data_IF_422399032985
#
_entry.id   IF_422399032985
#
_cell.length_a   1.000
_cell.length_b   1.000
_cell.length_c   1.000
_cell.angle_alpha   90.00
_cell.angle_beta   90.00
_cell.angle_gamma   90.00
#
_symmetry.space_group_name_H-M   'P 1'
#
loop_
_entity.id
_entity.type
_entity.pdbx_description
1 polymer ?
#
# COMPACT_ATOMS: atom_id res chain seq x y z
N UNK A 1 31.03 -2.01 3.09
CA UNK A 1 32.11 -2.52 2.06
C UNK A 1 31.63 -3.50 1.11
N UNK A 2 30.00 -3.26 0.64
CA UNK A 2 29.89 -4.61 -0.38
C UNK A 2 30.83 -4.43 -1.53
N UNK A 3 31.52 -5.75 -1.74
CA UNK A 3 32.50 -5.65 -2.84
C UNK A 3 31.53 -5.74 -3.96
N UNK A 4 32.39 -4.88 -5.25
CA UNK A 4 32.11 -5.09 -6.45
C UNK A 4 32.34 -6.64 -6.90
N UNK A 5 31.49 -7.03 -7.63
CA UNK A 5 31.89 -8.56 -8.24
C UNK A 5 30.52 -9.05 -9.38
N UNK A 6 30.04 -7.48 -10.21
CA UNK A 6 29.37 -8.10 -11.22
C UNK A 6 29.54 -7.34 -12.36
N UNK A 7 30.49 -6.49 -12.99
CA UNK A 7 30.44 -6.17 -13.99
C UNK A 7 29.04 -4.67 -14.26
N UNK A 8 28.21 -4.85 -13.41
CA UNK A 8 26.77 -4.14 -13.58
C UNK A 8 27.41 -2.57 -12.94
N UNK A 9 26.44 -1.68 -13.82
CA UNK A 9 27.00 -0.22 -13.61
C UNK A 9 26.79 0.12 -11.90
N UNK A 10 26.78 0.86 -10.95
CA UNK A 10 27.31 1.82 -9.69
C UNK A 10 25.68 1.94 -9.49
N UNK A 11 24.81 1.59 -8.79
CA UNK A 11 23.19 2.47 -8.75
C UNK A 11 23.55 3.66 -8.73
N UNK A 12 22.48 4.41 -8.59
CA UNK A 12 22.74 5.68 -8.80
C UNK A 12 23.09 6.38 -7.35
N UNK A 13 23.06 7.50 -6.86
CA UNK A 13 23.58 8.30 -5.69
C UNK A 13 21.80 8.56 -5.62
N UNK A 14 21.66 8.95 -4.32
CA UNK A 14 20.15 9.19 -3.66
C UNK A 14 19.52 10.67 -4.65
N UNK A 15 20.58 11.54 -4.44
CA UNK A 15 20.43 12.58 -5.73
C UNK A 15 19.66 12.24 -6.69
N UNK A 16 20.62 11.09 -7.74
CA UNK A 16 20.31 10.79 -8.99
C UNK A 16 19.01 10.57 -8.98
N UNK A 17 18.19 9.12 -8.23
CA UNK A 17 17.60 8.52 -7.96
C UNK A 17 16.25 9.71 -7.42
N UNK A 18 16.17 10.85 -6.76
CA UNK A 18 15.19 11.75 -6.45
C UNK A 18 14.78 12.45 -7.82
N UNK A 19 15.67 12.73 -8.47
CA UNK A 19 15.47 13.22 -9.65
C UNK A 19 15.26 12.78 -10.74
N UNK A 20 15.43 11.51 -11.04
CA UNK A 20 14.57 10.23 -11.74
C UNK A 20 13.19 10.25 -11.65
N UNK A 21 13.13 10.52 -10.45
CA UNK A 21 11.55 10.45 -9.85
C UNK A 21 10.89 12.04 -10.03
N UNK A 22 11.61 12.75 -10.13
CA UNK A 22 10.95 13.89 -10.69
C UNK A 22 10.55 13.77 -11.95
N UNK A 23 11.69 13.67 -12.91
CA UNK A 23 11.70 13.54 -13.81
C UNK A 23 10.81 12.43 -14.76
N UNK A 24 10.72 11.45 -14.26
CA UNK A 24 9.35 10.65 -14.24
C UNK A 24 7.90 11.05 -14.25
N UNK A 25 7.54 11.86 -12.88
CA UNK A 25 6.47 12.57 -13.18
C UNK A 25 6.02 13.31 -13.77
N UNK A 26 7.00 13.94 -14.48
CA UNK A 26 7.08 15.35 -15.37
C UNK A 26 6.52 14.90 -16.55
N UNK A 27 7.40 13.93 -17.51
CA UNK A 27 7.51 13.06 -18.68
C UNK A 27 6.25 12.68 -18.93
N UNK A 28 5.91 11.65 -17.70
CA UNK A 28 4.17 10.90 -17.61
C UNK A 28 3.65 11.74 -17.44
N UNK A 29 3.40 13.08 -16.95
CA UNK A 29 2.03 13.90 -16.93
C UNK A 29 1.83 15.11 -18.55
N UNK A 30 3.15 15.11 -18.84
CA UNK A 30 3.37 15.41 -20.33
C UNK A 30 2.59 14.67 -21.35
N UNK A 31 2.10 13.32 -21.36
CA UNK A 31 1.52 12.17 -22.30
C UNK A 31 0.13 12.01 -21.30
N UNK A 32 -0.12 13.14 -20.30
CA UNK A 32 -1.51 12.29 -19.80
C UNK A 32 -2.12 11.35 -18.61
N UNK A 33 -0.64 10.94 -18.32
CA UNK A 33 -0.43 10.24 -17.10
C UNK A 33 -0.15 11.01 -15.77
N UNK A 34 -1.06 11.01 -14.74
CA UNK A 34 -0.91 11.61 -13.74
C UNK A 34 -0.90 10.29 -12.62
N UNK A 35 0.35 10.78 -11.17
CA UNK A 35 0.22 9.86 -10.37
C UNK A 35 -0.85 9.91 -9.33
N UNK A 36 -0.90 8.77 -9.14
CA UNK A 36 -2.67 8.70 -8.03
C UNK A 36 -2.11 8.18 -7.35
N UNK A 37 -0.66 7.66 -6.82
CA UNK A 37 -0.16 7.02 -5.60
C UNK A 37 1.66 6.98 -5.72
N UNK A 38 2.44 6.57 -4.37
CA UNK A 38 3.69 7.00 -4.67
C UNK A 38 4.39 6.47 -5.96
N UNK A 39 4.08 5.06 -6.39
CA UNK A 39 4.66 4.35 -7.40
C UNK A 39 3.96 4.75 -8.69
N UNK A 40 3.25 5.02 -8.71
CA UNK A 40 1.77 4.23 -9.92
C UNK A 40 1.25 5.64 -10.74
N UNK A 41 1.22 5.08 -11.81
CA UNK A 41 0.27 6.44 -12.54
C UNK A 41 -0.29 5.95 -13.58
N UNK A 42 -1.45 7.00 -13.85
CA UNK A 42 -2.48 6.88 -14.81
C UNK A 42 -2.96 7.98 -15.43
N UNK A 43 -3.69 7.30 -16.38
CA UNK A 43 -4.84 8.51 -17.09
C UNK A 43 -6.16 8.41 -16.07
N UNK A 44 -6.42 9.61 -16.00
CA UNK A 44 -7.80 10.36 -15.03
C UNK A 44 -8.77 9.03 -15.16
N UNK A 45 -9.22 8.37 -14.61
CA UNK A 45 -10.31 7.36 -14.28
C UNK A 45 -9.83 5.95 -14.61
N UNK A 46 -8.70 5.84 -14.80
CA UNK A 46 -7.63 4.62 -15.38
C UNK A 46 -6.85 4.26 -14.01
N UNK A 47 -6.85 4.69 -12.76
CA UNK A 47 -6.25 4.22 -11.69
C UNK A 47 -6.43 2.71 -11.57
N UNK A 48 -5.19 1.90 -11.31
CA UNK A 48 -5.60 0.76 -10.56
C UNK A 48 -6.48 0.08 -9.46
N UNK A 49 -7.61 -0.23 -9.90
CA UNK A 49 -8.79 -0.14 -8.59
C UNK A 49 -8.26 -0.98 -7.74
N UNK A 50 -7.15 -2.37 -8.33
CA UNK A 50 -6.66 -3.39 -6.85
C UNK A 50 -5.95 -2.75 -6.26
N UNK A 51 -4.92 -1.83 -6.25
CA UNK A 51 -4.03 -1.25 -5.45
C UNK A 51 -4.82 -0.43 -4.71
N UNK A 52 -5.70 0.72 -5.10
CA UNK A 52 -6.39 1.53 -4.51
C UNK A 52 -6.99 0.77 -3.22
N UNK A 53 -7.90 -0.45 -3.46
CA UNK A 53 -8.67 -1.62 -2.56
C UNK A 53 -7.53 -1.40 -1.17
N UNK A 54 -6.15 -1.58 -1.60
CA UNK A 54 -5.06 -1.79 -0.43
C UNK A 54 -5.27 -0.57 0.42
N UNK A 55 -4.39 0.66 -0.76
CA UNK A 55 -4.13 1.96 0.03
C UNK A 55 -5.64 2.36 0.63
N UNK A 56 -6.81 1.96 0.28
CA UNK A 56 -8.30 2.48 1.38
C UNK A 56 -8.37 1.46 2.38
N UNK A 57 -7.73 0.52 2.70
CA UNK A 57 -7.89 -0.54 3.62
C UNK A 57 -9.11 -0.99 3.28
N UNK A 58 -9.43 -2.01 2.59
CA UNK A 58 -10.59 -2.48 2.02
C UNK A 58 -10.56 -3.91 1.99
N UNK A 59 -11.35 -4.45 2.40
CA UNK A 59 -11.20 -6.17 2.40
C UNK A 59 -10.87 -6.70 1.08
N UNK A 60 -10.05 -7.50 1.27
CA UNK A 60 -9.24 -8.37 0.36
C UNK A 60 -9.31 -10.07 0.62
N UNK A 61 -9.48 -10.94 -0.07
CA UNK A 61 -9.07 -12.47 0.02
C UNK A 61 -8.23 -12.81 -0.77
N UNK A 62 -6.88 -12.87 -0.26
CA UNK A 62 -5.52 -13.50 -0.86
C UNK A 62 -6.29 -14.80 -1.28
N UNK A 63 -6.06 -14.99 -2.44
CA UNK A 63 -5.76 -16.45 -3.13
C UNK A 63 -4.12 -17.11 -3.75
N UNK A 64 -4.22 -18.67 -3.22
CA UNK A 64 -2.87 -19.10 -3.75
C UNK A 64 -1.77 -18.92 -2.29
N UNK A 65 -0.75 -19.64 -2.55
CA UNK A 65 0.17 -19.84 -1.17
C UNK A 65 1.16 -18.84 -1.03
N UNK A 66 1.02 -18.43 0.21
CA UNK A 66 1.51 -16.99 0.94
C UNK A 66 0.69 -16.07 0.90
N UNK A 67 -0.47 -16.07 0.13
CA UNK A 67 -1.44 -14.60 0.02
C UNK A 67 -1.98 -14.37 0.61
N UNK A 68 -1.80 -12.98 1.15
CA UNK A 68 -2.37 -12.35 2.57
C UNK A 68 -3.69 -11.92 2.08
N UNK A 69 -4.86 -11.80 3.62
CA UNK A 69 -5.95 -11.50 3.12
C UNK A 69 -6.14 -10.52 4.60
N UNK A 70 -7.29 -9.51 4.55
CA UNK A 70 -8.11 -8.95 5.49
C UNK A 70 -9.14 -8.36 4.94
N UNK A 71 -10.15 -8.97 5.94
CA UNK A 71 -11.14 -8.93 5.71
C UNK A 71 -11.97 -8.23 7.61
N UNK A 72 -12.54 -7.13 7.30
CA UNK A 72 -12.76 -6.45 8.67
C UNK A 72 -11.20 -5.82 9.41
N UNK A 73 -11.57 -6.57 10.55
CA UNK A 73 -10.21 -6.34 11.53
C UNK A 73 -9.54 -7.54 11.21
N UNK A 74 -9.72 -8.37 10.55
CA UNK A 74 -8.71 -10.04 10.96
C UNK A 74 -7.61 -9.73 9.33
N UNK A 75 -6.90 -9.86 9.38
CA UNK A 75 -5.59 -10.19 8.54
C UNK A 75 -4.88 -11.52 8.73
N UNK A 76 -4.78 -12.51 7.68
CA UNK A 76 -4.52 -13.71 7.82
C UNK A 76 -3.46 -14.20 6.73
N UNK A 77 -3.04 -14.46 6.35
CA UNK A 77 -2.34 -15.56 5.03
C UNK A 77 -2.47 -16.95 4.95
N UNK A 78 -2.34 -17.44 3.53
CA UNK A 78 -2.32 -18.60 3.61
C UNK A 78 -1.23 -19.23 3.99
N UNK A 79 -0.80 -20.45 3.86
CA UNK A 79 0.19 -21.11 4.52
C UNK A 79 1.12 -20.96 3.34
N UNK A 80 2.34 -21.02 3.01
CA UNK A 80 3.20 -20.84 1.94
C UNK A 80 4.01 -22.63 1.67
N UNK A 81 3.49 -23.55 2.60
CA UNK A 81 3.87 -25.18 2.53
C UNK A 81 2.83 -25.44 1.24
N UNK A 82 3.48 -25.36 0.08
CA UNK A 82 2.45 -26.23 -0.90
C UNK A 82 1.15 -27.66 -0.28
N UNK A 83 1.95 -28.59 0.20
CA UNK A 83 1.47 -29.60 0.37
C UNK A 83 -0.09 -29.21 1.92
N UNK A 84 0.71 -28.60 2.77
CA UNK A 84 -0.51 -28.24 3.42
C UNK A 84 -1.71 -27.10 2.94
N UNK A 85 -1.17 -26.02 1.80
CA UNK A 85 -2.48 -25.49 1.33
C UNK A 85 -3.20 -26.65 0.28
N UNK A 86 -2.82 -27.83 0.02
CA UNK A 86 -3.23 -29.04 -0.66
C UNK A 86 -4.24 -29.46 0.04
N UNK A 87 -4.08 -30.01 1.45
CA UNK A 87 -4.78 -30.44 2.33
C UNK A 87 -5.80 -29.51 3.05
N UNK A 88 -5.43 -28.83 3.28
CA UNK A 88 -6.65 -28.30 4.30
C UNK A 88 -6.77 -26.29 4.32
N UNK A 89 -6.12 -26.04 3.32
CA UNK A 89 -5.96 -24.65 2.90
C UNK A 89 -5.30 -23.66 4.38
N UNK A 90 -5.01 -24.23 5.41
CA UNK A 90 -4.57 -23.48 6.75
C UNK A 90 -4.13 -22.65 6.32
N UNK A 91 -5.22 -21.50 7.63
CA UNK A 91 -4.29 -19.90 7.81
C UNK A 91 -3.14 -19.96 8.62
N UNK A 92 -1.76 -19.38 7.89
CA UNK A 92 -0.75 -18.98 9.28
C UNK A 92 -1.07 -17.17 9.56
N UNK A 93 -0.42 -16.69 10.68
CA UNK A 93 0.14 -15.52 10.73
C UNK A 93 -1.18 -14.69 10.91
N UNK A 94 -2.46 -15.43 11.63
CA UNK A 94 -3.49 -14.42 12.10
C UNK A 94 -3.38 -13.62 13.07
N UNK A 95 -3.96 -12.33 12.20
CA UNK A 95 -3.71 -10.87 13.50
C UNK A 95 -5.51 -10.25 13.54
N UNK A 96 -5.97 -9.70 14.53
CA UNK A 96 -6.80 -9.38 14.78
C UNK A 96 -6.36 -7.76 15.24
N UNK A 97 -6.79 -6.50 14.25
CA UNK A 97 -6.57 -5.36 14.24
C UNK A 97 -7.31 -4.46 15.63
N UNK A 98 -6.80 -4.31 16.44
CA UNK A 98 -6.75 -2.88 17.33
C UNK A 98 -7.62 -1.89 16.54
N UNK A 99 -8.86 -1.04 16.85
CA UNK A 99 -9.13 0.39 16.95
C UNK A 99 -7.48 1.63 16.39
N UNK A 100 -6.76 1.46 17.22
CA UNK A 100 -5.46 1.78 17.18
C UNK A 100 -4.88 1.36 15.86
N UNK A 101 -4.97 0.36 15.80
CA UNK A 101 -3.91 -0.51 14.74
C UNK A 101 -4.46 -0.39 13.37
N UNK A 102 -6.28 -0.23 13.38
CA UNK A 102 -6.61 -0.09 12.29
C UNK A 102 -6.46 1.71 11.58
N UNK A 103 -6.68 2.43 12.84
CA UNK A 103 -6.70 4.24 12.72
C UNK A 103 -4.74 4.68 11.85
N UNK A 104 -4.27 3.93 13.03
CA UNK A 104 -2.66 4.44 12.35
C UNK A 104 -2.31 3.65 11.02
N UNK A 105 -3.02 2.61 10.44
CA UNK A 105 -3.10 1.59 8.94
C UNK A 105 -3.61 2.61 7.96
N UNK A 106 -4.91 3.18 8.36
CA UNK A 106 -5.91 3.75 7.34
C UNK A 106 -4.86 5.05 7.23
N UNK A 107 -4.25 5.71 7.95
CA UNK A 107 -3.56 7.03 7.82
C UNK A 107 -2.11 6.83 7.10
N UNK A 108 -1.63 5.89 7.35
CA UNK A 108 0.10 5.25 6.65
C UNK A 108 -0.64 5.00 5.70
N UNK A 109 -1.79 3.93 5.36
CA UNK A 109 -1.82 3.32 3.43
C UNK A 109 -2.30 5.03 2.93
N UNK A 110 -3.62 5.52 3.01
CA UNK A 110 -4.08 6.46 2.57
C UNK A 110 -3.02 7.46 1.86
N UNK A 111 -2.08 8.12 3.23
CA UNK A 111 -0.71 8.89 2.99
C UNK A 111 -0.04 8.06 1.58
N UNK A 112 -0.22 7.19 1.07
CA UNK A 112 0.54 6.66 0.04
C UNK A 112 0.05 7.24 -1.40
N UNK A 113 -1.37 7.46 -1.50
CA UNK A 113 -2.17 8.44 -2.30
C UNK A 113 -2.21 9.78 -2.24
N UNK A 114 -2.42 10.39 -3.73
CA UNK A 114 -1.62 11.38 -3.85
C UNK A 114 -3.22 12.40 -3.38
N UNK A 115 -4.62 11.85 -3.22
CA UNK A 115 -5.66 12.21 -2.57
C UNK A 115 -5.53 12.21 -1.12
N UNK A 116 -5.07 11.70 -0.35
CA UNK A 116 -4.79 11.69 1.02
C UNK A 116 -5.65 11.08 1.37
N UNK A 117 -6.16 11.08 2.81
CA UNK A 117 -6.99 10.81 3.41
C UNK A 117 -8.22 11.36 3.55
N UNK A 118 -9.54 11.43 3.57
CA UNK A 118 -10.89 12.15 3.71
C UNK A 118 -11.08 12.02 5.18
N UNK A 119 -11.26 13.27 5.67
CA UNK A 119 -11.63 13.54 7.35
C UNK A 119 -13.31 12.72 7.42
N UNK A 120 -13.81 13.34 6.06
CA UNK A 120 -15.27 12.78 5.82
C UNK A 120 -15.49 10.75 6.34
N UNK A 121 -14.33 10.02 5.45
CA UNK A 121 -14.56 8.72 5.32
C UNK A 121 -14.12 8.31 6.51
N UNK A 122 -12.93 9.17 6.69
CA UNK A 122 -12.35 8.69 8.46
C UNK A 122 -13.69 8.60 9.47
N UNK A 123 -14.28 9.37 9.42
CA UNK A 123 -15.46 9.97 10.55
C UNK A 123 -16.64 8.78 9.89
N UNK A 124 -16.84 8.28 9.12
CA UNK A 124 -17.80 7.80 8.64
C UNK A 124 -17.26 6.33 9.35
N UNK A 125 -16.10 5.71 9.35
CA UNK A 125 -15.07 4.55 9.68
C UNK A 125 -15.08 4.34 11.07
N UNK A 126 -14.43 5.52 11.87
CA UNK A 126 -14.05 5.49 13.24
C UNK A 126 -14.68 6.09 14.05
N UNK A 127 -15.93 7.12 14.14
CA UNK A 127 -16.67 7.51 14.61
C UNK A 127 -16.40 9.10 15.04
N UNK A 128 -15.25 9.52 14.84
CA UNK A 128 -14.38 10.97 14.91
C UNK A 128 -13.61 11.70 14.15
N UNK A 129 -13.12 12.55 14.10
CA UNK A 129 -12.60 13.74 13.12
C UNK A 129 -11.06 12.90 13.12
N UNK A 130 -10.25 12.80 11.71
CA UNK A 130 -8.76 13.10 12.13
C UNK A 130 -8.30 14.25 12.89
N UNK A 131 -8.66 15.09 12.90
CA UNK A 131 -7.91 16.21 13.72
C UNK A 131 -8.45 16.00 15.42
N UNK A 132 -9.28 14.89 15.64
CA UNK A 132 -9.60 14.90 17.25
C UNK A 132 -8.11 14.05 17.63
N UNK A 133 -7.70 13.36 16.85
CA UNK A 133 -6.58 12.21 17.19
C UNK A 133 -5.50 12.80 16.80
N UNK A 134 -4.84 13.68 15.64
CA UNK A 134 -3.98 14.10 15.33
C UNK A 134 -3.37 15.64 15.12
N UNK A 135 -4.82 16.51 15.80
CA UNK A 135 -4.49 18.03 15.71
C UNK A 135 -3.88 18.51 16.12
N UNK A 136 -3.08 17.71 17.46
CA UNK A 136 -2.02 18.33 17.95
C UNK A 136 -0.24 18.26 17.67
N UNK A 137 -0.34 17.33 16.14
CA UNK A 137 0.58 17.06 15.84
C UNK A 137 1.19 18.01 14.50
#
# INVERSE_FOLDING_TARGET
MMKEKTGLPALPDEDSEREMYHLTKRILAERGYERYEVSNYARKGFECRHNLMYWRRKDYLGLGLGAASMVGERRFSNTSDISRYMQDFAYCQEEILDRKAQIEETMFLGLRCTLGVSDQTFKEKFGESMMNIYGDI
#
